data_IF_615056095079
#
_entry.id   IF_615056095079
#
_cell.length_a   1.000
_cell.length_b   1.000
_cell.length_c   1.000
_cell.angle_alpha   90.00
_cell.angle_beta   90.00
_cell.angle_gamma   90.00
#
_symmetry.space_group_name_H-M   'P 1'
#
loop_
_entity.id
_entity.type
_entity.pdbx_description
1 polymer ?
#
# COMPACT_ATOMS: atom_id res chain seq x y z
N UNK A 1 15.84 0.67 -17.06
CA UNK A 1 15.67 0.26 -16.11
C UNK A 1 15.08 1.12 -15.20
N UNK A 2 15.69 2.23 -15.17
CA UNK A 2 15.06 3.59 -13.98
C UNK A 2 13.56 4.05 -14.50
N UNK A 3 13.12 3.96 -16.44
CA UNK A 3 12.06 4.29 -16.43
C UNK A 3 11.02 3.60 -15.56
N UNK A 4 10.79 2.50 -15.13
CA UNK A 4 9.97 1.77 -14.63
C UNK A 4 9.51 2.04 -13.33
N UNK A 5 10.57 2.84 -13.12
CA UNK A 5 10.25 3.59 -10.99
C UNK A 5 9.88 4.66 -11.44
N UNK A 6 10.40 5.66 -12.75
CA UNK A 6 9.09 7.11 -13.14
C UNK A 6 7.65 6.30 -13.45
N UNK A 7 7.55 5.22 -13.98
CA UNK A 7 6.35 4.70 -14.61
C UNK A 7 5.29 4.62 -12.96
N UNK A 8 6.06 3.75 -12.26
CA UNK A 8 5.35 3.47 -10.81
C UNK A 8 4.77 4.63 -10.36
N UNK A 9 6.23 5.82 -10.30
CA UNK A 9 5.73 7.27 -9.22
C UNK A 9 4.76 7.50 -10.18
N UNK A 10 4.19 7.94 -11.36
CA UNK A 10 3.28 8.95 -12.14
C UNK A 10 1.89 7.85 -12.02
N UNK A 11 2.24 6.82 -11.87
CA UNK A 11 0.70 5.94 -11.12
C UNK A 11 0.52 6.03 -9.82
N UNK A 12 1.13 6.92 -8.82
CA UNK A 12 0.75 7.01 -7.82
C UNK A 12 -0.37 8.68 -7.25
N UNK A 13 -0.58 8.66 -8.41
CA UNK A 13 -1.76 9.71 -8.81
C UNK A 13 -3.69 9.65 -8.80
N UNK A 14 -3.70 8.87 -8.52
CA UNK A 14 -4.73 7.88 -8.73
C UNK A 14 -5.48 7.18 -7.62
N UNK A 15 -5.02 7.21 -6.59
CA UNK A 15 -5.26 6.99 -5.26
C UNK A 15 -7.35 7.43 -4.97
N UNK A 16 -8.08 6.74 -4.06
CA UNK A 16 -7.98 5.29 -4.12
C UNK A 16 -7.82 4.56 -5.63
N UNK A 17 -7.48 3.01 -5.90
CA UNK A 17 -7.36 2.24 -6.85
C UNK A 17 -7.59 1.29 -6.93
N UNK A 18 -7.90 0.25 -7.58
CA UNK A 18 -7.78 -1.24 -7.59
C UNK A 18 -6.88 -2.16 -8.78
N UNK A 19 -6.32 -2.70 -8.07
CA UNK A 19 -5.65 -3.91 -9.00
C UNK A 19 -5.96 -4.80 -9.01
N UNK A 20 -5.82 -5.20 -10.26
CA UNK A 20 -6.41 -6.48 -10.89
C UNK A 20 -4.81 -7.48 -10.93
N UNK A 21 -5.15 -8.51 -11.20
CA UNK A 21 -3.85 -9.37 -10.82
C UNK A 21 -4.22 -10.87 -11.57
N UNK A 22 -3.62 -10.45 -12.49
CA UNK A 22 -3.71 -12.07 -13.81
C UNK A 22 -2.60 -12.98 -13.61
N UNK A 23 -2.34 -14.03 -13.17
CA UNK A 23 -1.63 -15.08 -13.13
C UNK A 23 -1.79 -16.12 -14.26
N UNK A 24 -0.85 -16.08 -15.85
CA UNK A 24 -0.62 -16.53 -16.66
C UNK A 24 0.01 -18.28 -16.08
N UNK A 25 -1.24 -19.49 -16.30
CA UNK A 25 -0.61 -20.59 -15.82
C UNK A 25 0.58 -21.01 -16.03
N UNK A 26 1.44 -20.61 -16.56
CA UNK A 26 2.83 -21.10 -16.96
C UNK A 26 4.23 -20.11 -16.70
N UNK A 27 5.30 -20.06 -17.18
CA UNK A 27 6.78 -19.53 -16.52
C UNK A 27 6.46 -18.25 -16.73
N UNK A 28 5.43 -17.46 -17.70
CA UNK A 28 5.47 -16.26 -18.41
C UNK A 28 4.59 -15.46 -16.96
N UNK A 29 4.93 -14.94 -15.78
CA UNK A 29 4.89 -13.51 -15.31
C UNK A 29 3.66 -13.06 -14.25
N UNK A 30 3.64 -12.54 -13.47
CA UNK A 30 2.01 -12.15 -12.38
C UNK A 30 1.95 -10.76 -13.77
N UNK A 31 0.62 -10.79 -14.59
CA UNK A 31 0.34 -9.19 -15.19
C UNK A 31 -0.57 -8.34 -13.95
N UNK A 32 -0.53 -7.68 -13.87
CA UNK A 32 -0.75 -6.43 -13.01
C UNK A 32 -1.70 -4.93 -14.00
N UNK A 33 -2.85 -5.01 -13.45
CA UNK A 33 -3.54 -3.93 -14.57
C UNK A 33 -4.10 -3.17 -13.28
N UNK A 34 -4.01 -1.73 -12.92
CA UNK A 34 -4.69 -1.05 -11.92
C UNK A 34 -5.27 -0.03 -12.99
N UNK A 35 -6.62 0.50 -11.87
CA UNK A 35 -7.42 1.19 -12.36
C UNK A 35 -7.86 2.21 -11.47
N UNK A 36 -8.58 3.17 -11.49
CA UNK A 36 -9.22 4.07 -10.15
C UNK A 36 -10.48 3.51 -9.96
N UNK A 37 -10.25 3.71 -8.24
CA UNK A 37 -11.29 3.07 -7.85
C UNK A 37 -12.39 3.35 -6.18
N UNK A 38 -13.02 3.78 -6.09
CA UNK A 38 -13.40 4.45 -4.67
C UNK A 38 -13.82 2.86 -3.87
N UNK A 39 -13.42 3.33 -2.06
CA UNK A 39 -14.23 2.42 -1.45
C UNK A 39 -14.90 1.51 -2.02
N UNK A 40 -16.49 2.97 -2.16
CA UNK A 40 -17.85 2.41 -2.12
C UNK A 40 -17.98 1.46 -3.31
N UNK A 41 -17.06 1.59 -4.18
CA UNK A 41 -17.44 0.88 -5.75
C UNK A 41 -17.02 -0.92 -4.90
N UNK A 42 -16.52 -1.91 -3.94
CA UNK A 42 -16.37 -2.68 -2.89
C UNK A 42 -17.28 -3.45 -4.05
N UNK A 43 -17.98 -3.39 -3.33
CA UNK A 43 -19.18 -5.00 -3.37
C UNK A 43 -19.40 -4.72 -5.41
N UNK A 44 -19.76 -4.05 -5.77
CA UNK A 44 -19.66 -3.97 -7.36
C UNK A 44 -18.82 -4.30 -8.33
N UNK A 45 -17.50 -3.82 -7.70
CA UNK A 45 -16.32 -4.91 -7.87
C UNK A 45 -16.82 -6.48 -8.08
N UNK A 46 -16.57 -6.90 -6.23
CA UNK A 46 -17.27 -8.25 -6.41
C UNK A 46 -17.97 -9.27 -6.77
N UNK A 47 -18.83 -8.24 -7.21
CA UNK A 47 -20.38 -8.68 -8.40
C UNK A 47 -19.54 -8.81 -9.74
N UNK A 48 -19.30 -7.53 -10.63
CA UNK A 48 -18.58 -7.79 -11.47
C UNK A 48 -17.64 -9.02 -11.81
N UNK A 49 -16.66 -8.91 -10.69
CA UNK A 49 -15.57 -9.87 -10.43
C UNK A 49 -15.74 -11.66 -11.19
N UNK A 50 -17.17 -11.89 -10.43
CA UNK A 50 -18.05 -13.65 -10.62
C UNK A 50 -18.19 -13.97 -12.26
N UNK A 51 -18.87 -12.41 -13.02
CA UNK A 51 -19.35 -12.65 -13.90
C UNK A 51 -18.48 -12.34 -15.30
N UNK A 52 -17.41 -11.62 -15.16
CA UNK A 52 -16.66 -11.21 -16.32
C UNK A 52 -15.71 -12.41 -16.80
N UNK A 53 -15.48 -12.42 -18.41
CA UNK A 53 -14.75 -13.32 -18.87
C UNK A 53 -13.57 -13.46 -19.06
N UNK A 54 -12.78 -11.98 -18.54
CA UNK A 54 -10.89 -12.41 -18.40
C UNK A 54 -11.15 -11.72 -17.06
N UNK A 55 -11.61 -12.83 -16.25
CA UNK A 55 -11.69 -12.84 -14.70
C UNK A 55 -10.34 -12.74 -13.94
N UNK A 56 -9.72 -11.84 -13.18
CA UNK A 56 -8.77 -11.81 -12.93
C UNK A 56 -8.29 -12.84 -11.59
N UNK A 57 -7.19 -13.24 -11.30
CA UNK A 57 -6.94 -14.06 -10.36
C UNK A 57 -7.16 -13.57 -8.77
N UNK A 58 -6.65 -12.97 -8.57
CA UNK A 58 -6.77 -11.46 -7.12
C UNK A 58 -7.30 -10.04 -7.28
N UNK A 59 -7.94 -9.29 -6.68
CA UNK A 59 -8.26 -8.11 -6.45
C UNK A 59 -7.44 -7.42 -5.67
N UNK A 60 -6.84 -6.12 -5.74
CA UNK A 60 -6.61 -5.47 -4.36
C UNK A 60 -6.83 -4.10 -4.75
N UNK A 61 -8.20 -3.89 -3.60
CA UNK A 61 -8.23 -2.31 -3.55
C UNK A 61 -7.30 -1.51 -2.53
N UNK A 62 -6.89 -0.40 -2.93
CA UNK A 62 -6.22 0.42 -2.34
C UNK A 62 -6.47 1.34 -2.24
N UNK A 63 -6.21 2.35 -0.81
CA UNK A 63 -6.63 3.45 0.09
C UNK A 63 -5.68 3.74 0.71
N UNK A 64 -5.08 5.28 0.81
CA UNK A 64 -4.72 5.98 1.98
C UNK A 64 -5.27 6.07 2.95
N UNK A 65 -4.94 5.80 4.14
CA UNK A 65 -5.50 5.76 5.21
C UNK A 65 -5.09 7.38 5.92
N UNK A 66 -3.63 7.19 6.43
CA UNK A 66 -2.40 8.62 6.66
C UNK A 66 -1.90 8.44 6.05
N UNK A 67 -1.12 9.98 5.64
CA UNK A 67 -0.19 10.87 5.14
C UNK A 67 0.37 12.12 6.22
N UNK A 68 1.76 11.26 5.86
CA UNK A 68 2.43 12.72 6.92
C UNK A 68 2.85 13.47 5.79
N UNK A 69 2.97 14.61 5.36
CA UNK A 69 3.55 15.55 4.37
C UNK A 69 4.90 16.20 4.69
N UNK A 70 6.26 15.99 4.62
CA UNK A 70 7.13 17.11 4.39
C UNK A 70 6.76 18.07 4.44
N UNK A 71 7.31 18.49 5.92
CA UNK A 71 7.17 20.26 6.07
C UNK A 71 8.20 21.10 5.19
N UNK A 72 7.65 21.46 4.06
CA UNK A 72 8.86 21.89 3.25
C UNK A 72 9.40 23.67 3.48
N UNK A 73 9.98 23.30 4.58
CA UNK A 73 10.82 24.48 5.27
C UNK A 73 12.05 25.04 4.80
N UNK A 74 12.01 26.22 4.23
CA UNK A 74 13.36 26.73 3.17
C UNK A 74 14.01 27.28 4.75
N UNK A 75 15.70 26.85 4.97
CA UNK A 75 16.55 27.96 5.66
C UNK A 75 16.62 27.59 7.22
N UNK A 76 16.95 26.95 7.13
CA UNK A 76 18.72 27.44 8.38
C UNK A 76 19.67 26.81 8.73
N UNK A 77 20.49 27.45 8.63
CA UNK A 77 21.99 27.06 8.55
C UNK A 77 22.49 26.36 10.05
N UNK A 78 23.30 25.51 9.37
CA UNK A 78 24.61 25.43 10.94
C UNK A 78 23.48 24.93 12.65
N UNK A 79 24.72 23.75 13.17
CA UNK A 79 25.02 23.72 14.29
C UNK A 79 23.94 23.36 15.65
N UNK A 80 23.55 22.01 15.82
CA UNK A 80 23.68 21.32 17.04
C UNK A 80 23.17 20.13 16.91
N UNK A 81 24.39 18.98 17.26
CA UNK A 81 24.55 17.54 17.80
C UNK A 81 22.86 17.75 18.40
N UNK A 82 21.90 16.96 17.63
CA UNK A 82 20.82 16.09 18.85
C UNK A 82 19.90 15.20 17.63
N UNK A 83 20.55 14.08 17.58
CA UNK A 83 18.94 13.02 16.90
C UNK A 83 17.78 13.71 16.01
N UNK A 84 18.08 14.42 14.97
CA UNK A 84 16.95 15.13 14.18
C UNK A 84 16.69 14.31 13.25
N UNK A 85 14.95 14.16 13.29
CA UNK A 85 14.34 13.08 12.17
C UNK A 85 15.02 13.41 10.99
N UNK A 86 15.54 12.61 10.26
CA UNK A 86 15.05 12.63 8.99
C UNK A 86 13.57 12.88 8.61
N UNK A 87 13.07 13.32 8.50
CA UNK A 87 11.50 13.80 8.34
C UNK A 87 11.15 13.00 6.80
N UNK A 88 11.36 11.59 7.20
CA UNK A 88 10.54 10.74 6.23
C UNK A 88 9.20 11.16 5.79
N UNK A 89 9.02 10.74 4.26
CA UNK A 89 7.70 10.71 3.54
C UNK A 89 6.78 9.51 4.52
N UNK A 90 6.13 9.28 5.87
CA UNK A 90 5.61 8.17 5.94
C UNK A 90 3.67 8.22 5.76
N UNK A 91 3.48 7.12 5.42
CA UNK A 91 2.35 6.75 4.69
C UNK A 91 1.42 5.51 4.97
N UNK A 92 0.65 5.84 5.18
CA UNK A 92 -0.41 4.59 5.81
C UNK A 92 -1.27 4.48 5.16
N UNK A 93 -1.60 3.06 4.67
CA UNK A 93 -2.43 2.38 3.47
C UNK A 93 -2.87 0.91 4.17
N UNK A 94 -4.38 1.56 3.39
CA UNK A 94 -5.40 0.58 3.72
C UNK A 94 -5.98 -0.91 2.42
N UNK A 95 -5.65 -2.21 2.87
CA UNK A 95 -5.74 -2.83 1.16
C UNK A 95 -6.65 -4.07 1.49
N UNK A 96 -7.39 -4.05 0.90
CA UNK A 96 -9.00 -5.10 0.58
C UNK A 96 -8.60 -6.15 -0.53
N UNK A 97 -7.93 -7.49 0.05
CA UNK A 97 -7.68 -8.54 -0.76
C UNK A 97 -8.75 -9.19 -1.28
N UNK A 98 -8.89 -9.66 -2.28
CA UNK A 98 -9.90 -10.84 -2.56
C UNK A 98 -8.87 -11.90 -3.53
N UNK A 99 -9.50 -13.30 -3.50
CA UNK A 99 -8.31 -14.22 -4.48
C UNK A 99 -9.60 -14.26 -4.77
N UNK A 100 -9.66 -15.41 -5.96
CA UNK A 100 -10.75 -15.95 -7.22
C UNK A 100 -10.82 -17.43 -6.29
N UNK A 101 -12.43 -17.68 -6.27
CA UNK A 101 -13.01 -18.90 -5.47
C UNK A 101 -12.60 -18.51 -3.81
N UNK A 102 -12.05 -17.36 -3.30
CA UNK A 102 -12.42 -17.61 -2.20
C UNK A 102 -13.45 -17.26 -1.02
N UNK A 103 -14.22 -17.42 -0.05
CA UNK A 103 -15.24 -17.10 0.53
C UNK A 103 -15.11 -15.98 0.96
N UNK A 104 -13.95 -15.27 1.45
CA UNK A 104 -14.14 -13.72 1.62
C UNK A 104 -12.58 -12.94 1.75
N UNK A 105 -12.28 -11.83 1.71
CA UNK A 105 -11.69 -10.49 1.10
C UNK A 105 -10.94 -10.59 3.10
N UNK A 106 -9.55 -10.61 2.43
CA UNK A 106 -8.60 -10.07 3.77
C UNK A 106 -8.53 -8.47 3.91
N UNK A 107 -8.37 -8.10 4.78
CA UNK A 107 -7.92 -6.30 5.11
C UNK A 107 -6.66 -6.44 5.43
N UNK A 108 -5.80 -5.65 4.86
CA UNK A 108 -4.36 -5.56 5.48
C UNK A 108 -4.00 -3.90 5.75
N UNK A 109 -2.96 -3.64 6.62
CA UNK A 109 -2.71 -2.24 6.77
C UNK A 109 -1.06 -2.59 5.84
N UNK A 110 -0.83 -0.91 5.36
CA UNK A 110 0.88 -1.28 4.77
C UNK A 110 1.25 0.37 5.15
N UNK A 111 2.04 0.27 6.38
CA UNK A 111 3.13 1.24 6.58
C UNK A 111 3.80 1.39 6.11
N UNK A 112 4.12 2.69 5.53
CA UNK A 112 5.65 2.90 4.87
C UNK A 112 6.50 4.03 5.09
N UNK A 113 7.52 4.01 5.26
CA UNK A 113 8.30 5.21 6.08
C UNK A 113 9.27 5.47 4.58
N UNK A 114 9.69 6.51 4.15
CA UNK A 114 10.60 6.38 3.20
C UNK A 114 11.98 7.57 3.66
N UNK A 115 12.97 7.24 4.01
CA UNK A 115 14.33 8.32 4.38
C UNK A 115 15.38 8.27 3.38
N UNK A 116 15.56 9.69 3.13
CA UNK A 116 16.83 9.99 2.50
C UNK A 116 17.87 9.77 3.14
N UNK A 117 18.88 9.47 2.73
CA UNK A 117 20.38 9.28 2.90
C UNK A 117 21.21 10.36 2.05
N UNK A 118 22.37 10.25 2.06
CA UNK A 118 23.39 10.71 1.42
C UNK A 118 24.05 9.86 0.87
N UNK A 119 23.24 8.38 0.55
CA UNK A 119 23.70 7.20 -0.01
C UNK A 119 22.36 6.83 -1.14
N UNK A 120 20.91 7.77 -0.96
CA UNK A 120 19.87 7.61 -1.93
C UNK A 120 18.89 7.39 -0.64
N UNK A 121 17.36 6.81 -1.32
CA UNK A 121 16.68 6.16 -0.31
C UNK A 121 16.60 5.45 0.03
N UNK A 122 16.16 4.69 1.49
CA UNK A 122 15.83 3.99 1.99
C UNK A 122 14.40 3.69 2.27
N UNK A 123 13.75 2.80 1.61
CA UNK A 123 11.90 2.63 2.21
C UNK A 123 11.81 1.13 2.70
N UNK A 124 11.18 1.66 4.27
CA UNK A 124 10.95 0.86 5.25
C UNK A 124 9.42 0.49 5.10
N UNK A 125 9.38 -0.65 4.90
CA UNK A 125 7.95 -1.14 4.97
C UNK A 125 7.02 -2.03 6.27
N UNK A 126 5.98 -2.04 6.57
CA UNK A 126 5.33 -2.55 7.60
C UNK A 126 3.78 -3.35 6.70
N UNK A 127 3.59 -4.52 6.70
CA UNK A 127 2.91 -4.87 6.63
C UNK A 127 1.51 -5.90 7.50
N UNK A 128 0.76 -5.80 7.62
CA UNK A 128 -0.31 -6.17 9.07
C UNK A 128 -1.68 -6.27 8.61
N UNK A 129 -1.56 -8.16 9.05
CA UNK A 129 -3.22 -7.92 8.50
C UNK A 129 -4.36 -7.16 9.56
N UNK A 130 -5.37 -6.79 8.93
CA UNK A 130 -6.27 -5.94 10.20
C UNK A 130 -7.28 -7.13 10.15
N UNK A 131 -7.82 -6.40 11.11
CA UNK A 131 -9.24 -6.89 12.23
C UNK A 131 -9.95 -5.72 11.59
N UNK A 132 -10.98 -5.94 10.28
CA UNK A 132 -11.73 -5.19 9.90
C UNK A 132 -12.95 -5.04 11.20
N UNK A 133 -13.33 -3.83 11.51
CA UNK A 133 -13.92 -3.50 12.86
C UNK A 133 -13.45 -3.70 13.96
N UNK A 134 -12.17 -3.08 14.25
CA UNK A 134 -11.70 -3.20 15.92
C UNK A 134 -10.64 -2.19 16.00
N UNK A 135 -9.65 -2.10 16.97
CA UNK A 135 -8.87 -1.39 17.58
C UNK A 135 -8.52 -0.11 15.78
N UNK A 136 -8.17 1.03 16.45
CA UNK A 136 -7.34 2.26 15.40
C UNK A 136 -6.02 1.66 14.35
N UNK A 137 -5.57 1.89 13.52
CA UNK A 137 -4.78 1.26 12.70
C UNK A 137 -3.46 1.27 13.21
N UNK A 138 -3.42 2.83 14.14
CA UNK A 138 -2.00 2.80 15.25
C UNK A 138 -1.81 1.47 15.37
N UNK A 139 -2.78 1.21 16.53
CA UNK A 139 -3.15 0.46 17.49
C UNK A 139 -3.14 -1.58 17.21
N UNK A 140 -3.44 -1.46 16.02
CA UNK A 140 -3.11 -2.99 14.67
C UNK A 140 -1.59 -3.23 14.71
N UNK A 141 -1.00 -1.59 14.29
CA UNK A 141 0.36 -1.83 13.41
C UNK A 141 1.39 -2.15 14.90
N UNK A 142 0.61 -1.79 16.05
CA UNK A 142 1.76 -1.21 17.31
C UNK A 142 1.67 -3.19 17.80
N UNK A 143 0.40 -3.46 17.67
CA UNK A 143 0.15 -5.37 18.30
C UNK A 143 0.56 -6.20 17.15
N UNK A 144 0.81 -5.61 16.02
CA UNK A 144 1.44 -6.81 14.91
C UNK A 144 3.16 -7.22 15.30
N UNK A 145 3.70 -5.44 15.89
CA UNK A 145 5.39 -5.87 16.19
C UNK A 145 5.51 -6.94 17.71
N UNK A 146 4.68 -6.65 18.32
CA UNK A 146 4.27 -7.25 19.74
C UNK A 146 3.98 -8.96 19.72
N UNK A 147 3.19 -9.06 18.61
CA UNK A 147 3.49 -10.86 18.80
C UNK A 147 4.67 -11.38 17.84
N UNK A 148 5.73 -10.98 18.01
CA UNK A 148 6.59 -11.88 17.94
C UNK A 148 6.88 -13.00 19.05
N UNK A 149 6.43 -14.33 18.55
CA UNK A 149 6.86 -15.58 18.86
C UNK A 149 5.08 -15.72 19.81
N UNK A 150 4.50 -16.91 18.72
CA UNK A 150 3.85 -18.14 19.88
C UNK A 150 3.98 -19.22 18.94
#
# INVERSE_FOLDING_TARGET
MWESIGEIVRNTGEEPFLMRIFSSGGAAGVRLESEAAMPESWPRIKKRWDRESRTPDAVILVEVLEQEEEESGAAAEEATANCGLASGARRTWGLVVQGRGMDSAACYILDTTRVKSSLGFCTHFCLARAKCFGEAVHVQLRNAWLQGRG
#
